data_IF_677760158594
#
_entry.id   IF_677760158594
#
_cell.length_a   1.000
_cell.length_b   1.000
_cell.length_c   1.000
_cell.angle_alpha   90.00
_cell.angle_beta   90.00
_cell.angle_gamma   90.00
#
_symmetry.space_group_name_H-M   'P 1'
#
loop_
_entity.id
_entity.type
_entity.pdbx_description
1 polymer ?
#
# COMPACT_ATOMS: atom_id res chain seq x y z
N UNK A 1 -12.02 13.90 -10.53
CA UNK A 1 -11.50 12.69 -10.35
C UNK A 1 -10.43 12.67 -10.02
N UNK A 2 -10.18 12.13 -9.08
CA UNK A 2 -8.64 12.06 -8.25
C UNK A 2 -7.43 10.90 -9.41
N UNK A 3 -6.00 11.25 -9.36
CA UNK A 3 -5.17 10.17 -9.81
C UNK A 3 -5.06 9.14 -9.42
N UNK A 4 -5.78 8.67 -8.29
CA UNK A 4 -6.49 7.12 -7.92
C UNK A 4 -7.10 6.80 -8.57
N UNK A 5 -8.27 7.36 -8.95
CA UNK A 5 -9.68 6.79 -9.44
C UNK A 5 -8.98 6.69 -11.29
N UNK A 6 -7.94 7.52 -11.99
CA UNK A 6 -7.49 7.30 -13.18
C UNK A 6 -6.85 5.72 -12.77
N UNK A 7 -5.85 5.75 -11.87
CA UNK A 7 -5.19 4.61 -11.83
C UNK A 7 -5.83 3.16 -11.61
N UNK A 8 -6.49 3.06 -11.01
CA UNK A 8 -7.29 2.16 -10.82
C UNK A 8 -8.00 1.59 -12.06
N UNK A 9 -8.97 2.29 -12.61
CA UNK A 9 -9.98 2.61 -13.69
C UNK A 9 -8.52 1.84 -14.74
N UNK A 10 -7.19 2.28 -15.25
CA UNK A 10 -5.89 1.54 -15.87
C UNK A 10 -5.88 0.33 -15.33
N UNK A 11 -5.85 -0.19 -14.24
CA UNK A 11 -5.50 -1.09 -13.74
C UNK A 11 -6.87 -2.59 -14.36
N UNK A 12 -8.47 -1.48 -14.53
CA UNK A 12 -9.24 -2.30 -14.35
C UNK A 12 -9.16 -2.78 -15.86
N UNK A 13 -8.90 -1.68 -16.45
CA UNK A 13 -8.95 -1.69 -17.92
C UNK A 13 -7.83 -2.94 -18.34
N UNK A 14 -6.87 -2.77 -17.80
CA UNK A 14 -5.64 -4.13 -18.15
C UNK A 14 -6.25 -5.34 -17.95
N UNK A 15 -7.09 -5.63 -16.71
CA UNK A 15 -7.31 -7.41 -16.03
C UNK A 15 -8.34 -7.13 -17.14
N UNK A 16 -9.22 -6.75 -17.00
CA UNK A 16 -10.81 -6.97 -18.06
C UNK A 16 -10.77 -6.93 -19.41
N UNK A 17 -9.85 -6.00 -20.43
CA UNK A 17 -10.20 -5.78 -21.79
C UNK A 17 -8.89 -5.50 -22.53
N UNK A 18 -8.03 -5.66 -21.93
CA UNK A 18 -6.75 -5.60 -22.56
C UNK A 18 -5.79 -6.39 -22.88
N UNK A 19 -5.13 -7.22 -21.30
CA UNK A 19 -4.13 -8.54 -21.37
C UNK A 19 -5.00 -9.59 -20.88
N UNK A 20 -4.18 -10.24 -21.86
CA UNK A 20 -4.30 -11.90 -21.90
C UNK A 20 -4.91 -12.24 -20.42
N UNK A 21 -5.61 -13.38 -20.12
CA UNK A 21 -5.30 -13.80 -18.62
C UNK A 21 -4.37 -14.34 -17.92
N UNK A 22 -3.19 -14.30 -18.17
CA UNK A 22 -1.92 -14.65 -18.01
C UNK A 22 -1.11 -13.27 -17.80
N UNK A 23 -1.15 -12.31 -18.82
CA UNK A 23 -0.44 -11.20 -18.55
C UNK A 23 -1.22 -10.37 -17.21
N UNK A 24 -2.15 -10.40 -17.08
CA UNK A 24 -3.47 -9.99 -16.51
C UNK A 24 -3.35 -10.27 -14.89
N UNK A 25 -3.01 -11.54 -14.74
CA UNK A 25 -2.56 -12.06 -13.57
C UNK A 25 -1.06 -12.22 -13.05
N UNK A 26 0.13 -11.41 -14.29
CA UNK A 26 1.37 -11.45 -14.02
C UNK A 26 1.04 -10.03 -13.52
N UNK A 27 0.17 -9.20 -14.38
CA UNK A 27 0.58 -7.57 -13.75
C UNK A 27 -0.18 -7.33 -12.37
N UNK A 28 -1.43 -7.91 -12.00
CA UNK A 28 -2.07 -8.10 -10.85
C UNK A 28 -0.72 -8.55 -9.43
N UNK A 29 0.26 -9.61 -9.86
CA UNK A 29 0.85 -10.26 -8.57
C UNK A 29 2.27 -9.49 -9.04
N UNK A 30 3.10 -8.70 -9.78
CA UNK A 30 4.09 -8.05 -9.65
C UNK A 30 3.54 -6.83 -9.18
N UNK A 31 2.63 -6.61 -8.29
CA UNK A 31 2.32 -4.97 -6.98
C UNK A 31 2.52 -5.66 -6.05
N UNK A 32 3.10 -7.43 -5.61
CA UNK A 32 3.30 -7.75 -4.61
C UNK A 32 4.80 -8.36 -4.80
N UNK A 33 6.07 -9.16 -3.35
CA UNK A 33 7.02 -9.31 -3.32
C UNK A 33 7.10 -9.77 -2.69
N UNK A 34 7.78 -11.30 -2.38
CA UNK A 34 7.95 -12.20 -1.12
C UNK A 34 9.22 -12.41 -0.78
N UNK A 35 10.06 -11.56 -0.25
CA UNK A 35 11.33 -11.31 0.19
C UNK A 35 11.62 -12.80 1.10
N UNK A 36 10.54 -13.14 2.04
CA UNK A 36 10.79 -14.39 2.75
C UNK A 36 10.52 -15.66 2.06
N UNK A 37 10.04 -15.78 0.85
CA UNK A 37 9.90 -17.38 0.20
C UNK A 37 8.97 -17.98 0.92
N UNK A 38 8.27 -17.88 1.88
CA UNK A 38 6.89 -18.31 2.16
C UNK A 38 5.66 -18.13 2.25
N UNK A 39 4.36 -18.66 2.19
CA UNK A 39 2.90 -18.62 2.18
C UNK A 39 2.98 -17.42 3.11
N UNK A 40 1.68 -16.36 2.29
CA UNK A 40 1.11 -15.67 3.24
C UNK A 40 2.40 -14.31 3.83
N UNK A 41 3.11 -14.02 2.85
CA UNK A 41 4.43 -13.40 3.16
C UNK A 41 4.56 -12.10 2.03
N UNK A 42 3.67 -12.18 0.91
CA UNK A 42 3.64 -10.99 0.62
C UNK A 42 3.46 -9.74 0.74
N UNK A 43 4.55 -8.96 0.43
CA UNK A 43 4.28 -7.14 0.52
C UNK A 43 4.56 -6.69 -0.84
N UNK A 44 3.45 -5.42 -0.28
CA UNK A 44 3.40 -4.57 -1.24
C UNK A 44 4.98 -3.99 -1.99
N UNK A 45 4.83 -4.58 -3.33
CA UNK A 45 6.39 -3.91 -4.35
C UNK A 45 6.64 -2.26 -3.75
N UNK A 46 6.09 -1.34 -3.73
CA UNK A 46 6.23 -0.14 -3.17
C UNK A 46 6.65 -0.33 -1.81
N UNK A 47 6.04 -0.65 -0.93
CA UNK A 47 6.65 -0.93 0.65
C UNK A 47 7.93 -1.28 0.34
N UNK A 48 8.56 -2.57 0.02
CA UNK A 48 9.78 -2.88 -0.61
C UNK A 48 10.81 -2.16 -0.91
N UNK A 49 9.97 -1.40 -1.93
CA UNK A 49 11.13 -0.17 -2.86
C UNK A 49 11.32 0.75 -1.62
N UNK A 50 10.44 0.90 -0.73
CA UNK A 50 10.77 2.42 0.31
C UNK A 50 11.34 1.81 1.34
N UNK A 51 11.38 0.30 1.61
CA UNK A 51 12.68 0.18 2.04
C UNK A 51 13.94 -0.45 2.05
N UNK A 52 14.23 -0.46 0.49
CA UNK A 52 15.27 -0.71 -0.54
C UNK A 52 16.00 1.02 -0.47
N UNK A 53 15.06 2.24 -0.75
CA UNK A 53 15.33 3.16 -0.41
C UNK A 53 15.81 3.94 0.72
N UNK A 54 15.50 3.68 1.93
CA UNK A 54 15.35 4.02 3.07
C UNK A 54 16.74 2.61 3.43
N UNK A 55 17.15 1.80 3.20
CA UNK A 55 18.68 1.08 3.56
C UNK A 55 19.86 2.05 2.48
N UNK A 56 19.58 1.98 1.37
CA UNK A 56 20.62 3.03 1.04
C UNK A 56 20.77 4.39 1.35
N UNK A 57 20.06 4.94 1.54
CA UNK A 57 20.18 6.43 2.56
C UNK A 57 20.34 6.34 3.53
N UNK A 58 20.56 4.90 4.45
CA UNK A 58 20.93 5.10 5.44
C UNK A 58 22.76 4.68 5.14
N UNK A 59 22.84 3.75 4.17
CA UNK A 59 24.30 3.79 3.96
C UNK A 59 24.93 5.27 3.27
N UNK A 60 24.23 5.95 2.91
CA UNK A 60 24.95 7.20 2.22
C UNK A 60 25.16 7.98 3.08
N UNK A 61 24.21 7.97 4.22
CA UNK A 61 24.35 9.21 5.40
C UNK A 61 25.73 9.03 6.22
N UNK A 62 26.40 7.32 6.14
CA UNK A 62 27.56 7.32 7.20
C UNK A 62 28.10 7.29 6.07
N UNK A 63 28.46 8.05 4.85
CA UNK A 63 29.50 8.05 4.00
C UNK A 63 30.58 9.39 4.31
N UNK A 64 29.26 9.99 4.92
CA UNK A 64 29.89 11.63 5.13
C UNK A 64 30.60 12.10 3.69
N UNK A 65 31.90 12.57 4.03
CA UNK A 65 32.84 13.51 2.98
C UNK A 65 32.81 12.44 1.61
N UNK A 66 33.29 11.43 1.88
CA UNK A 66 33.34 9.99 0.81
C UNK A 66 32.68 10.10 -0.04
N UNK A 67 31.99 10.67 -0.58
CA UNK A 67 30.01 10.94 -0.93
C UNK A 67 30.72 11.08 -3.10
N UNK A 68 31.83 9.89 -3.67
CA UNK A 68 31.95 10.22 -4.93
C UNK A 68 31.12 9.00 -5.66
N UNK A 69 30.98 9.17 -7.11
CA UNK A 69 29.98 8.35 -7.74
C UNK A 69 30.67 7.00 -7.80
N UNK A 70 31.67 6.63 -7.93
CA UNK A 70 32.15 5.53 -7.72
C UNK A 70 32.14 4.83 -6.19
N UNK A 71 32.29 5.48 -5.01
CA UNK A 71 32.38 4.64 -3.68
C UNK A 71 30.89 4.77 -3.75
N UNK A 72 29.57 5.48 -4.10
CA UNK A 72 28.34 5.41 -3.73
C UNK A 72 27.85 4.38 -4.78
N UNK A 73 28.21 3.83 -5.73
CA UNK A 73 28.13 2.62 -6.32
C UNK A 73 28.13 1.63 -6.07
N UNK A 74 30.08 1.66 -5.91
CA UNK A 74 30.65 0.38 -4.71
C UNK A 74 29.43 0.08 -3.52
N UNK A 75 29.32 0.81 -2.73
CA UNK A 75 28.42 0.74 -1.12
C UNK A 75 27.59 0.77 -1.92
N UNK A 76 26.53 0.82 -2.40
CA UNK A 76 24.93 0.53 -2.67
C UNK A 76 25.28 -1.28 -3.20
N UNK A 77 25.77 -1.14 -4.63
CA UNK A 77 25.50 -2.43 -4.55
C UNK A 77 26.61 -3.36 -3.55
N UNK A 78 27.34 -3.71 -2.77
CA UNK A 78 27.31 -4.01 -1.75
C UNK A 78 26.40 -4.11 0.14
N UNK A 79 25.11 -3.44 -0.43
CA UNK A 79 24.89 -3.42 1.07
C UNK A 79 24.04 -4.45 1.63
N UNK A 80 23.32 -5.75 0.62
CA UNK A 80 22.97 -6.84 0.61
C UNK A 80 24.37 -7.72 1.32
N UNK A 81 25.11 -7.87 0.75
CA UNK A 81 26.16 -8.71 1.43
C UNK A 81 26.31 -8.30 2.55
N UNK A 82 26.54 -6.75 2.99
CA UNK A 82 26.64 -5.63 4.34
C UNK A 82 25.59 -6.35 5.43
N UNK A 83 24.32 -6.45 4.89
CA UNK A 83 23.64 -6.98 6.07
C UNK A 83 23.64 -8.14 6.16
N UNK A 84 23.85 -9.44 5.37
CA UNK A 84 24.57 -10.83 5.52
C UNK A 84 25.04 -10.72 6.33
N UNK A 85 26.50 -9.85 6.50
CA UNK A 85 27.76 -9.96 7.38
C UNK A 85 27.20 -9.70 8.25
N UNK A 86 26.50 -8.45 8.42
CA UNK A 86 25.88 -8.16 10.05
C UNK A 86 24.68 -9.38 10.46
N UNK A 87 24.22 -9.56 10.17
CA UNK A 87 23.08 -10.66 10.78
C UNK A 87 24.00 -11.98 11.10
N UNK A 88 24.76 -12.67 10.11
CA UNK A 88 25.93 -13.43 10.14
C UNK A 88 27.03 -12.96 11.83
N UNK A 89 27.22 -11.82 11.64
CA UNK A 89 28.19 -11.75 13.32
C UNK A 89 27.14 -11.60 14.23
N UNK A 90 25.74 -10.80 14.12
CA UNK A 90 25.14 -10.91 15.22
C UNK A 90 24.50 -12.02 15.57
N UNK A 91 24.11 -13.31 14.94
CA UNK A 91 23.72 -14.98 15.10
C UNK A 91 25.16 -15.39 15.96
N UNK A 92 26.78 -15.03 15.68
CA UNK A 92 27.62 -16.04 15.88
C UNK A 92 28.16 -15.24 17.63
N UNK A 93 27.98 -13.84 17.73
CA UNK A 93 28.26 -13.46 19.11
C UNK A 93 26.79 -13.17 20.20
N UNK A 94 26.11 -13.72 20.00
CA UNK A 94 25.23 -13.97 20.62
C UNK A 94 24.48 -12.53 21.04
N UNK A 95 24.46 -11.22 19.78
CA UNK A 95 24.25 -10.34 20.32
C UNK A 95 22.41 -10.31 20.65
N UNK A 96 21.83 -9.79 21.60
CA UNK A 96 20.66 -9.63 22.06
C UNK A 96 20.19 -9.13 21.02
N UNK A 97 19.16 -9.50 20.11
CA UNK A 97 18.40 -8.76 19.08
C UNK A 97 17.31 -8.80 19.30
N UNK A 98 16.99 -7.55 20.43
CA UNK A 98 15.76 -6.70 21.32
C UNK A 98 14.83 -6.52 19.94
N UNK A 99 13.98 -7.53 19.46
CA UNK A 99 12.73 -7.54 18.52
C UNK A 99 11.92 -6.16 19.37
N UNK A 100 12.12 -4.84 18.20
CA UNK A 100 11.32 -4.20 18.91
C UNK A 100 9.73 -4.80 17.95
N UNK A 101 9.70 -6.08 18.23
CA UNK A 101 7.55 -6.21 18.18
C UNK A 101 7.49 -4.87 19.01
N UNK A 102 6.30 -4.34 18.00
CA UNK A 102 5.57 -3.57 18.83
C UNK A 102 5.04 -4.62 20.05
N UNK A 103 4.74 -4.78 21.06
CA UNK A 103 3.75 -5.05 21.85
C UNK A 103 2.30 -4.39 21.03
N UNK A 104 1.80 -5.45 20.52
CA UNK A 104 0.26 -5.46 20.27
C UNK A 104 -0.39 -5.33 21.77
N UNK A 105 -0.44 -4.04 22.02
CA UNK A 105 -1.20 -3.28 22.54
C UNK A 105 -2.86 -4.36 22.81
N UNK A 106 -2.43 -5.50 23.85
CA UNK A 106 -4.03 -6.12 23.82
C UNK A 106 -5.45 -5.26 23.22
N UNK A 107 -5.96 -5.13 22.18
CA UNK A 107 -7.30 -4.41 21.74
C UNK A 107 -8.12 -4.83 22.88
N UNK A 108 -8.18 -6.10 23.54
CA UNK A 108 -9.24 -6.52 24.14
C UNK A 108 -10.26 -5.40 24.77
N UNK A 109 -9.48 -4.55 25.67
CA UNK A 109 -9.73 -3.31 26.16
C UNK A 109 -10.94 -2.24 25.36
N UNK A 110 -10.34 -2.41 24.27
CA UNK A 110 -11.25 -0.73 23.51
C UNK A 110 -11.57 -1.77 22.67
N UNK A 111 -11.60 -3.20 22.63
CA UNK A 111 -12.78 -3.99 21.66
C UNK A 111 -13.92 -4.09 22.66
N UNK A 112 -13.94 -4.10 24.01
CA UNK A 112 -15.03 -4.15 25.49
C UNK A 112 -15.60 -2.80 25.52
N UNK A 113 -14.97 -2.21 25.73
CA UNK A 113 -15.26 -0.06 25.48
C UNK A 113 -16.09 -0.08 24.13
N UNK A 114 -16.08 -0.19 23.24
CA UNK A 114 -16.63 -0.43 21.50
C UNK A 114 -18.20 -0.83 21.42
N UNK A 115 -18.21 -2.31 22.50
CA UNK A 115 -18.79 -3.62 22.27
C UNK A 115 -19.93 -2.41 23.58
N UNK A 116 -19.33 -2.30 24.57
CA UNK A 116 -20.31 -1.22 25.72
C UNK A 116 -20.65 -0.11 25.02
N UNK A 117 -20.78 0.73 24.52
CA UNK A 117 -20.83 1.58 23.24
C UNK A 117 -21.92 1.62 22.71
N UNK A 118 -21.28 0.48 21.64
CA UNK A 118 -22.26 -0.17 20.57
C UNK A 118 -24.09 -0.52 21.18
N UNK A 119 -23.48 -1.45 22.49
CA UNK A 119 -24.58 -1.61 22.87
C UNK A 119 -25.74 -0.58 23.76
N UNK A 120 -25.46 0.33 24.28
CA UNK A 120 -25.69 1.97 24.75
C UNK A 120 -26.59 2.42 23.63
N UNK A 121 -25.55 2.62 23.15
CA UNK A 121 -25.89 3.70 21.08
C UNK A 121 -27.32 2.39 20.09
N UNK A 122 -27.60 1.58 20.13
CA UNK A 122 -27.69 0.64 19.44
C UNK A 122 -28.25 1.17 17.97
N UNK A 123 -26.98 1.41 17.34
CA UNK A 123 -26.73 2.10 16.10
C UNK A 123 -27.61 1.15 14.74
N UNK A 124 -28.00 0.15 15.14
CA UNK A 124 -28.07 -0.84 14.08
C UNK A 124 -29.84 -0.93 14.26
N UNK A 125 -29.89 -0.60 15.52
CA UNK A 125 -31.64 -0.31 15.35
C UNK A 125 -32.08 0.86 14.44
N UNK A 126 -33.19 0.59 13.71
CA UNK A 126 -33.88 1.53 12.73
C UNK A 126 -34.41 2.30 13.41
N UNK A 127 -33.95 4.02 13.54
CA UNK A 127 -34.83 4.70 13.67
C UNK A 127 -35.08 6.06 12.86
N UNK A 128 -36.47 5.78 12.59
CA UNK A 128 -37.24 6.61 12.00
C UNK A 128 -37.02 8.42 11.62
N UNK A 129 -36.09 8.64 10.89
CA UNK A 129 -35.59 10.00 10.90
C UNK A 129 -34.58 10.35 11.32
N UNK A 130 -33.21 9.45 11.69
CA UNK A 130 -32.08 9.60 12.12
C UNK A 130 -31.66 10.03 11.14
N UNK A 131 -30.69 11.02 11.77
CA UNK A 131 -29.93 11.93 10.66
C UNK A 131 -28.78 12.69 11.62
N UNK A 132 -27.21 12.75 10.84
CA UNK A 132 -26.63 13.18 11.58
C UNK A 132 -26.86 14.90 11.81
N UNK A 133 -26.28 15.27 13.25
CA UNK A 133 -26.68 17.08 13.67
C UNK A 133 -25.74 17.53 12.22
N UNK A 134 -24.22 17.77 12.51
CA UNK A 134 -23.32 18.05 11.68
C UNK A 134 -23.98 17.98 10.26
N UNK A 135 -24.55 16.93 9.60
CA UNK A 135 -24.72 16.60 8.08
C UNK A 135 -25.79 15.94 7.95
N UNK A 136 -26.97 16.92 8.58
CA UNK A 136 -28.34 16.51 7.89
C UNK A 136 -29.10 15.88 6.57
N UNK A 137 -27.79 16.20 5.39
CA UNK A 137 -28.08 16.08 3.94
C UNK A 137 -27.43 14.85 3.95
N UNK A 138 -26.77 13.79 4.47
CA UNK A 138 -25.83 12.59 4.14
C UNK A 138 -26.93 11.65 4.18
N UNK A 139 -27.28 11.75 2.29
CA UNK A 139 -28.29 10.36 1.51
C UNK A 139 -27.83 9.10 2.07
N UNK A 140 -28.54 8.09 2.13
CA UNK A 140 -28.30 6.95 2.56
C UNK A 140 -27.60 5.68 1.10
N UNK A 141 -28.27 6.88 0.20
CA UNK A 141 -27.70 6.06 -1.03
C UNK A 141 -26.63 6.54 -1.99
N UNK A 142 -25.15 6.10 -1.53
CA UNK A 142 -24.03 6.39 -2.47
C UNK A 142 -24.36 6.64 -3.83
N UNK A 143 -24.99 5.24 -4.73
CA UNK A 143 -25.53 5.03 -5.48
C UNK A 143 -26.28 5.94 -6.32
N UNK A 144 -27.20 6.39 -5.54
CA UNK A 144 -27.85 7.42 -6.70
C UNK A 144 -27.06 8.58 -6.56
N UNK A 145 -25.76 9.09 -5.67
CA UNK A 145 -25.22 10.08 -5.84
C UNK A 145 -24.17 10.31 -7.11
N UNK A 146 -23.53 9.13 -8.28
CA UNK A 146 -22.92 8.29 -8.97
C UNK A 146 -23.67 9.27 -10.08
N UNK A 147 -23.35 10.42 -10.73
CA UNK A 147 -23.51 10.52 -12.25
C UNK A 147 -23.13 9.69 -13.36
N UNK A 148 -23.59 8.76 -13.70
CA UNK A 148 -23.61 7.98 -14.86
C UNK A 148 -22.95 8.50 -15.52
N UNK A 149 -23.66 9.36 -16.51
CA UNK A 149 -23.44 10.42 -17.67
C UNK A 149 -22.27 11.41 -17.24
N UNK A 150 -21.46 11.60 -15.88
CA UNK A 150 -20.53 12.61 -15.78
C UNK A 150 -19.40 11.78 -15.82
N UNK A 151 -19.78 10.10 -15.00
CA UNK A 151 -18.64 9.10 -14.90
C UNK A 151 -18.42 8.74 -16.58
N UNK A 152 -18.97 8.16 -17.56
CA UNK A 152 -19.04 8.16 -18.75
C UNK A 152 -18.18 9.19 -19.57
N UNK A 153 -18.23 10.21 -19.46
CA UNK A 153 -18.10 11.59 -19.75
C UNK A 153 -16.25 11.60 -19.64
N UNK A 154 -16.34 11.20 -18.17
CA UNK A 154 -15.06 11.37 -17.89
C UNK A 154 -14.42 9.77 -18.33
N UNK A 155 -14.77 8.75 -18.31
CA UNK A 155 -13.99 7.50 -18.87
C UNK A 155 -13.84 7.60 -20.33
N UNK A 156 -14.61 8.29 -21.25
CA UNK A 156 -14.43 8.76 -22.26
C UNK A 156 -13.04 10.04 -22.90
N UNK A 157 -12.87 10.87 -21.95
CA UNK A 157 -12.09 11.52 -21.86
C UNK A 157 -10.65 11.07 -21.19
N UNK A 158 -10.57 10.00 -20.61
CA UNK A 158 -9.37 9.35 -20.21
C UNK A 158 -8.47 8.61 -21.51
N UNK A 159 -10.23 7.52 -22.25
CA UNK A 159 -9.42 6.91 -23.51
C UNK A 159 -8.83 7.48 -24.13
N UNK A 160 -8.69 8.62 -24.79
CA UNK A 160 -7.54 9.27 -25.76
C UNK A 160 -6.37 9.26 -24.43
N UNK A 161 -6.22 9.36 -23.43
CA UNK A 161 -4.88 9.82 -23.00
C UNK A 161 -4.60 8.09 -23.07
N UNK A 162 -5.58 7.36 -22.49
CA UNK A 162 -4.57 6.07 -22.60
C UNK A 162 -4.11 5.40 -23.74
N UNK A 163 -4.55 5.32 -25.17
CA UNK A 163 -4.60 5.19 -26.15
C UNK A 163 -3.04 5.96 -26.40
N UNK A 164 -2.50 6.90 -25.66
CA UNK A 164 -1.33 7.41 -26.45
C UNK A 164 -0.64 7.15 -25.33
N UNK A 165 -0.71 7.09 -24.02
CA UNK A 165 0.46 6.36 -23.50
C UNK A 165 0.48 4.68 -23.75
N UNK A 166 -0.16 4.04 -24.37
CA UNK A 166 -0.02 2.85 -25.36
C UNK A 166 1.01 2.51 -26.16
N UNK A 167 0.66 3.79 -26.97
CA UNK A 167 1.93 4.16 -28.26
C UNK A 167 1.16 3.48 -29.83
N UNK A 168 -0.40 3.44 -29.61
CA UNK A 168 -0.97 3.25 -30.36
C UNK A 168 -1.62 4.72 -30.85
#
# INVERSE_FOLDING_TARGET
MSKYAYEIMRLLVHQYCILSEQEASEEFYALFVNTKGKTDSHIPCDLQMEYIVKCVKKHLKHMFSNKTDDFISKRTSAISAISDISEQFDRVSNVVIRSKRHSDLSSIHDELDMISDLRQLRPFETDPGRQHDTFPGISRKMENQLDMNLFRNWIMQQKIKFATELGK
#
